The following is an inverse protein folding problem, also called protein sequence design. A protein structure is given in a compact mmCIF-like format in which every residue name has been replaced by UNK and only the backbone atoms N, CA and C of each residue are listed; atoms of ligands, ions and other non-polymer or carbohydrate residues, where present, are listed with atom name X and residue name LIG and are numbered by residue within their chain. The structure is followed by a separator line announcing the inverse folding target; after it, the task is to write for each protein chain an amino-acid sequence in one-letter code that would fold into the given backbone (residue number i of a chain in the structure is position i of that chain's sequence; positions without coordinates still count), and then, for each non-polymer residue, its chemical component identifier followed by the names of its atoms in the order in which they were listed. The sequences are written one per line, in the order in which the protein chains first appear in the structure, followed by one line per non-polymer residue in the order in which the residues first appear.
data_IF_725859198344
#
_entry.id   IF_725859198344
#
_cell.length_a   1.000
_cell.length_b   1.000
_cell.length_c   1.000
_cell.angle_alpha   90.00
_cell.angle_beta   90.00
_cell.angle_gamma   90.00
#
_symmetry.space_group_name_H-M   'P 1'
#
loop_
_entity.id
_entity.type
_entity.pdbx_description
1 polymer ?
#
# COMPACT_ATOMS: atom_id res chain seq x y z
N UNK A 1 11.42 -5.89 -14.54
CA UNK A 1 12.29 -7.23 -13.96
C UNK A 1 13.00 -6.27 -12.83
N UNK A 2 13.83 -7.13 -12.25
CA UNK A 2 14.50 -6.67 -10.92
C UNK A 2 16.05 -6.04 -11.52
N UNK A 3 16.01 -4.82 -11.48
CA UNK A 3 17.38 -4.40 -11.51
C UNK A 3 18.75 -4.80 -11.52
N UNK A 4 18.50 -5.14 -10.23
CA UNK A 4 19.85 -5.95 -9.38
C UNK A 4 19.65 -7.18 -8.88
N UNK A 5 20.38 -8.22 -8.99
CA UNK A 5 20.88 -9.49 -7.73
C UNK A 5 21.25 -8.75 -6.72
N UNK A 6 20.61 -9.13 -5.38
CA UNK A 6 21.09 -8.95 -4.46
C UNK A 6 21.58 -10.12 -3.87
N UNK A 7 22.79 -10.15 -3.19
CA UNK A 7 23.38 -11.39 -2.50
C UNK A 7 22.81 -11.57 -1.14
N UNK A 8 22.43 -12.22 -0.44
CA UNK A 8 22.04 -12.39 1.22
C UNK A 8 22.94 -13.47 1.65
N UNK A 9 23.60 -13.50 2.56
CA UNK A 9 24.54 -14.76 3.25
C UNK A 9 23.28 -16.13 3.54
N UNK A 10 22.41 -15.74 4.37
CA UNK A 10 21.37 -17.14 4.82
C UNK A 10 21.01 -17.85 3.35
N UNK A 11 20.69 -17.40 2.55
CA UNK A 11 20.28 -17.47 1.29
C UNK A 11 20.48 -18.75 0.18
N UNK A 12 21.96 -18.44 0.11
CA UNK A 12 22.39 -18.78 -0.82
C UNK A 12 23.68 -19.78 -0.72
N UNK A 13 24.18 -19.62 0.39
CA UNK A 13 25.35 -20.46 0.98
C UNK A 13 24.95 -21.85 1.54
N UNK A 14 25.48 -23.35 0.75
CA UNK A 14 25.79 -24.59 1.44
C UNK A 14 26.89 -24.18 2.73
N UNK A 15 26.63 -24.96 3.60
CA UNK A 15 27.43 -24.66 5.12
C UNK A 15 29.25 -25.06 4.91
N UNK A 16 29.66 -25.36 3.70
CA UNK A 16 31.01 -26.49 2.85
C UNK A 16 31.58 -25.17 2.61
N UNK A 17 31.09 -24.28 2.23
CA UNK A 17 32.15 -23.11 1.23
C UNK A 17 32.14 -21.51 1.88
N UNK A 18 31.32 -21.07 2.39
CA UNK A 18 31.45 -20.20 3.63
C UNK A 18 32.37 -18.52 2.75
N UNK A 19 33.31 -18.89 3.46
CA UNK A 19 34.59 -18.10 3.16
C UNK A 19 34.53 -17.74 1.64
N UNK A 20 34.66 -18.24 0.91
CA UNK A 20 35.01 -18.42 -0.47
C UNK A 20 34.08 -17.59 -1.08
N UNK A 21 32.48 -18.23 -0.77
CA UNK A 21 31.51 -17.80 -1.71
C UNK A 21 31.30 -16.08 -0.96
N UNK A 22 31.43 -15.73 0.07
CA UNK A 22 31.08 -14.69 0.47
C UNK A 22 32.37 -13.46 -0.04
N UNK A 23 33.50 -14.34 -0.31
CA UNK A 23 34.78 -13.44 -1.04
C UNK A 23 34.33 -13.00 -2.99
N UNK A 24 34.17 -14.04 -3.35
CA UNK A 24 33.15 -14.01 -4.39
C UNK A 24 32.35 -12.94 -4.99
N UNK A 25 31.26 -13.39 -3.79
CA UNK A 25 30.21 -12.13 -3.25
C UNK A 25 30.50 -11.18 -3.56
N UNK A 26 31.50 -10.70 -2.67
CA UNK A 26 32.06 -9.41 -2.40
C UNK A 26 33.36 -8.83 -3.64
N UNK A 27 33.91 -9.43 -3.95
CA UNK A 27 34.69 -9.31 -5.62
C UNK A 27 33.49 -8.86 -6.44
N UNK A 28 32.47 -9.80 -7.10
CA UNK A 28 31.64 -9.23 -7.59
C UNK A 28 30.18 -8.32 -7.21
N UNK A 29 30.07 -7.84 -6.38
CA UNK A 29 29.17 -6.86 -5.98
C UNK A 29 29.58 -5.51 -6.36
N UNK A 30 28.46 -4.67 -6.82
CA UNK A 30 28.94 -3.68 -7.13
C UNK A 30 28.72 -2.07 -5.83
N UNK A 31 28.14 -2.76 -5.01
CA UNK A 31 27.95 -2.35 -3.96
C UNK A 31 27.91 -2.62 -2.45
N UNK A 32 28.67 -2.64 -1.32
CA UNK A 32 28.12 -3.08 -0.38
C UNK A 32 27.00 -2.12 0.67
N UNK A 33 25.81 -3.03 1.04
CA UNK A 33 24.64 -2.46 1.60
C UNK A 33 24.92 -3.05 3.42
N UNK A 34 25.56 -1.81 4.69
CA UNK A 34 26.13 -2.47 5.88
C UNK A 34 25.14 -2.07 6.76
N UNK A 35 24.29 -3.36 7.40
CA UNK A 35 23.07 -2.87 8.50
C UNK A 35 23.80 -2.56 9.85
N UNK A 36 23.63 -1.33 10.02
CA UNK A 36 24.86 -1.17 11.60
C UNK A 36 23.86 -1.28 12.52
N UNK A 37 24.05 -1.60 13.53
CA UNK A 37 23.22 -2.09 14.86
C UNK A 37 24.30 -1.69 15.59
N UNK A 38 24.16 -1.40 16.98
CA UNK A 38 25.09 -1.93 18.44
C UNK A 38 26.35 -3.19 18.44
N UNK A 39 25.51 -4.17 17.79
CA UNK A 39 26.07 -5.30 17.49
C UNK A 39 27.00 -5.47 16.61
N UNK A 40 27.22 -4.72 15.41
CA UNK A 40 27.86 -4.53 13.80
C UNK A 40 29.45 -4.61 14.56
N UNK A 41 29.83 -3.70 15.75
CA UNK A 41 31.48 -3.25 16.11
C UNK A 41 31.77 -4.70 16.57
N UNK A 42 30.83 -5.13 16.81
CA UNK A 42 31.57 -6.51 17.64
C UNK A 42 31.32 -8.16 16.91
N UNK A 43 31.16 -7.61 15.79
CA UNK A 43 31.30 -8.47 14.59
C UNK A 43 32.62 -8.41 13.72
N UNK A 44 33.48 -9.59 14.41
CA UNK A 44 34.59 -9.52 13.27
C UNK A 44 34.29 -10.11 11.45
N UNK A 45 33.49 -10.54 11.50
CA UNK A 45 33.29 -11.02 10.00
C UNK A 45 32.62 -9.53 9.39
N UNK A 46 31.62 -8.71 10.07
CA UNK A 46 31.47 -7.68 9.18
C UNK A 46 32.60 -6.58 8.93
N UNK A 47 33.71 -6.35 10.02
CA UNK A 47 34.62 -5.85 9.63
C UNK A 47 35.87 -6.36 8.70
N UNK A 48 36.07 -7.49 8.82
CA UNK A 48 36.87 -8.12 7.55
C UNK A 48 35.82 -8.47 6.29
N UNK A 49 34.50 -8.31 6.05
CA UNK A 49 33.77 -7.90 5.24
C UNK A 49 34.07 -6.79 4.35
N UNK A 50 33.93 -5.25 4.88
CA UNK A 50 33.86 -4.31 4.57
C UNK A 50 35.29 -4.16 4.76
N UNK A 51 36.26 -3.98 5.23
CA UNK A 51 37.90 -4.23 4.89
C UNK A 51 37.98 -4.81 3.41
N UNK A 52 37.70 -5.56 3.42
CA UNK A 52 37.60 -6.76 1.89
C UNK A 52 36.84 -5.96 0.77
N UNK A 53 35.60 -5.48 1.07
CA UNK A 53 35.27 -4.83 0.13
C UNK A 53 35.90 -3.08 -0.10
N UNK A 54 35.95 -2.71 0.82
CA UNK A 54 36.67 -1.61 1.02
C UNK A 54 38.36 -1.46 -0.53
N UNK A 55 39.05 -2.71 0.05
CA UNK A 55 40.19 -2.63 -0.42
C UNK A 55 39.85 -3.03 -2.26
N UNK A 56 38.63 -4.07 -2.30
CA UNK A 56 38.59 -4.32 -3.96
C UNK A 56 38.27 -3.46 -5.02
N UNK A 57 37.05 -2.52 -3.83
CA UNK A 57 36.08 -1.18 -4.74
C UNK A 57 36.33 -0.01 -3.96
N UNK A 58 37.03 0.68 -3.33
CA UNK A 58 36.73 1.38 -2.48
C UNK A 58 35.65 1.93 -1.63
N UNK A 59 35.73 2.96 -1.09
CA UNK A 59 35.31 3.11 0.30
C UNK A 59 33.41 3.98 -0.56
N UNK A 60 33.73 4.94 -1.31
CA UNK A 60 32.30 5.24 -1.96
C UNK A 60 31.25 4.55 -2.51
N UNK A 61 31.47 3.19 -2.69
CA UNK A 61 30.56 1.91 -2.91
C UNK A 61 29.72 0.88 -1.30
N UNK A 62 30.40 1.81 -0.37
CA UNK A 62 29.84 1.10 1.33
C UNK A 62 28.37 2.18 1.15
N UNK A 63 27.52 1.37 1.34
CA UNK A 63 26.26 2.19 2.05
C UNK A 63 25.63 1.48 3.12
N UNK A 64 26.00 2.59 4.33
CA UNK A 64 25.36 2.09 5.86
C UNK A 64 24.26 2.37 6.30
N UNK A 65 23.57 1.73 6.95
CA UNK A 65 22.21 1.57 6.48
C UNK A 65 22.04 1.43 8.62
N UNK A 66 21.63 2.39 8.98
CA UNK A 66 21.45 2.52 10.42
C UNK A 66 20.11 2.09 11.20
N UNK A 67 19.75 0.94 11.43
CA UNK A 67 18.97 0.44 12.43
C UNK A 67 18.87 0.99 14.07
N UNK A 68 19.64 0.59 14.49
CA UNK A 68 19.59 0.90 16.28
C UNK A 68 21.29 1.12 16.98
N UNK A 69 21.32 2.16 17.94
CA UNK A 69 22.23 2.94 18.78
C UNK A 69 22.64 3.93 17.57
N UNK A 70 23.69 5.04 18.27
CA UNK A 70 24.55 6.12 17.39
C UNK A 70 25.06 5.85 16.67
N UNK A 71 25.61 6.72 15.34
CA UNK A 71 26.24 6.15 14.18
C UNK A 71 27.72 6.14 15.22
N UNK A 72 28.13 6.80 15.94
CA UNK A 72 29.36 6.52 17.06
C UNK A 72 29.55 5.09 17.98
N UNK A 73 28.33 4.91 17.96
CA UNK A 73 28.39 3.36 18.66
C UNK A 73 27.78 2.27 17.86
N UNK A 74 27.17 2.18 16.55
CA UNK A 74 26.81 1.26 15.29
C UNK A 74 27.69 0.75 14.61
N UNK A 75 28.80 2.17 14.05
CA UNK A 75 29.59 1.84 13.12
C UNK A 75 30.56 1.12 13.26
N UNK A 76 31.12 -0.18 12.40
CA UNK A 76 32.28 -0.90 12.91
C UNK A 76 33.64 0.11 12.71
N UNK A 77 34.50 -0.39 12.95
CA UNK A 77 36.21 1.06 13.00
C UNK A 77 36.10 0.66 11.41
N UNK A 78 36.03 -0.02 10.57
CA UNK A 78 36.62 0.34 9.22
C UNK A 78 35.47 1.54 8.58
N UNK A 79 34.46 1.69 9.04
CA UNK A 79 33.31 2.36 8.45
C UNK A 79 33.85 3.70 8.76
N UNK A 80 34.35 3.73 10.47
CA UNK A 80 34.66 5.09 11.10
C UNK A 80 36.03 5.71 10.78
N UNK A 81 36.70 5.19 10.39
CA UNK A 81 37.99 5.56 9.53
C UNK A 81 38.03 6.22 8.44
N UNK A 82 36.72 6.19 7.55
CA UNK A 82 36.75 6.55 6.27
C UNK A 82 36.58 7.96 6.34
N UNK A 83 36.29 8.33 7.57
CA UNK A 83 36.14 9.98 6.81
C UNK A 83 36.68 11.16 8.79
N UNK A 84 37.12 10.07 9.29
CA UNK A 84 37.44 10.77 10.84
C UNK A 84 36.69 11.06 11.80
N UNK A 85 36.83 10.82 13.13
CA UNK A 85 35.54 10.99 13.69
C UNK A 85 34.36 12.39 13.59
N UNK A 86 34.64 13.22 13.81
CA UNK A 86 33.75 14.32 12.80
C UNK A 86 32.79 14.36 11.50
N UNK A 87 33.38 13.28 11.32
CA UNK A 87 32.40 13.05 9.99
C UNK A 87 31.59 11.86 9.69
N UNK A 88 31.32 11.05 10.66
CA UNK A 88 30.28 9.89 10.69
C UNK A 88 29.45 10.09 10.67
N UNK A 89 28.45 11.20 11.05
CA UNK A 89 27.17 11.64 10.38
C UNK A 89 27.12 11.78 9.22
N UNK A 90 28.05 12.25 8.20
CA UNK A 90 27.84 11.93 7.00
C UNK A 90 27.97 11.50 6.33
N UNK A 91 28.50 9.86 6.47
CA UNK A 91 28.48 8.79 5.98
C UNK A 91 27.32 7.93 5.75
N UNK A 92 26.14 8.18 6.74
CA UNK A 92 24.76 7.79 6.91
C UNK A 92 23.97 7.79 5.68
N UNK A 93 23.93 6.83 5.00
CA UNK A 93 22.93 6.61 3.89
C UNK A 93 21.74 6.61 3.94
N UNK A 94 21.26 5.97 5.11
CA UNK A 94 19.72 5.53 5.42
C UNK A 94 19.61 5.50 6.93
N UNK A 95 18.48 6.27 7.67
CA UNK A 95 18.81 5.94 8.89
C UNK A 95 16.73 5.88 9.19
N UNK A 96 16.65 4.29 9.59
CA UNK A 96 15.64 3.97 10.07
C UNK A 96 15.10 3.42 11.29
N UNK A 97 16.06 4.21 11.86
CA UNK A 97 15.96 4.18 13.46
C UNK A 97 14.49 4.61 13.95
N UNK A 98 13.78 3.90 14.51
CA UNK A 98 12.50 4.73 15.45
C UNK A 98 12.69 5.60 16.42
N UNK A 99 11.96 6.75 16.45
CA UNK A 99 12.77 7.37 17.48
C UNK A 99 12.65 7.08 19.16
N UNK A 100 11.85 5.81 19.31
CA UNK A 100 11.98 5.37 20.85
C UNK A 100 12.62 4.43 21.01
N UNK A 101 13.37 4.13 20.15
CA UNK A 101 15.18 2.93 20.28
C UNK A 101 16.06 3.74 20.07
N UNK A 102 16.11 5.65 19.73
CA UNK A 102 17.47 6.21 19.93
C UNK A 102 17.85 6.21 21.13
N UNK A 103 17.45 6.25 22.26
CA UNK A 103 17.87 6.13 23.48
C UNK A 103 17.51 4.89 24.43
N UNK A 104 17.30 3.82 23.53
CA UNK A 104 17.00 2.14 24.27
C UNK A 104 18.76 1.58 24.28
N UNK A 105 19.06 1.37 25.42
CA UNK A 105 20.12 0.13 25.53
C UNK A 105 19.83 -0.83 25.19
N UNK A 106 21.17 -1.40 25.06
CA UNK A 106 21.49 -2.95 24.17
C UNK A 106 20.43 -3.52 25.18
N UNK A 107 20.83 -3.52 26.88
CA UNK A 107 20.06 -4.48 27.99
C UNK A 107 18.11 -4.37 27.40
N UNK A 108 17.94 -3.48 27.37
CA UNK A 108 16.48 -2.74 27.24
C UNK A 108 16.08 -3.25 25.83
N UNK A 109 16.75 -3.24 24.77
CA UNK A 109 16.27 -4.05 23.07
C UNK A 109 16.07 -5.58 23.19
N UNK A 110 16.76 -6.25 24.12
CA UNK A 110 16.62 -7.46 24.60
C UNK A 110 15.17 -7.96 25.44
N UNK A 111 15.27 -7.30 26.43
CA UNK A 111 14.11 -7.14 27.51
C UNK A 111 12.90 -7.41 26.56
N UNK A 112 12.82 -5.96 25.55
CA UNK A 112 12.05 -5.99 24.78
C UNK A 112 11.24 -7.08 23.51
N UNK A 113 12.55 -7.39 23.41
CA UNK A 113 12.39 -8.68 22.37
C UNK A 113 11.63 -9.78 23.48
N UNK A 114 12.13 -9.95 24.23
CA UNK A 114 11.86 -11.42 25.09
C UNK A 114 10.34 -11.00 25.97
N UNK A 115 10.11 -9.60 26.32
CA UNK A 115 9.24 -9.77 27.21
C UNK A 115 8.08 -8.81 26.60
N UNK A 116 7.97 -8.49 25.33
CA UNK A 116 6.91 -7.44 24.80
C UNK A 116 6.96 -7.19 23.27
N UNK A 117 6.46 -8.95 22.56
CA UNK A 117 5.94 -9.05 21.40
C UNK A 117 5.36 -8.15 20.71
N UNK A 118 4.43 -7.37 20.84
CA UNK A 118 3.62 -6.70 20.82
C UNK A 118 4.07 -5.34 20.10
N UNK A 119 4.59 -4.85 21.33
CA UNK A 119 6.14 -3.29 20.99
C UNK A 119 7.01 -3.55 20.12
N UNK A 120 7.94 -4.60 20.25
CA UNK A 120 9.18 -5.20 19.00
C UNK A 120 7.97 -4.86 17.90
N UNK A 121 6.77 -5.38 17.57
CA UNK A 121 6.01 -5.78 16.26
C UNK A 121 5.48 -4.15 16.21
N UNK A 122 5.18 -3.21 16.88
CA UNK A 122 4.89 -1.93 16.53
C UNK A 122 6.25 -1.04 16.32
N UNK A 123 7.34 -1.09 16.56
CA UNK A 123 9.01 -0.69 16.40
C UNK A 123 9.03 -0.98 14.90
N UNK A 124 9.21 -2.33 14.79
CA UNK A 124 9.29 -2.49 13.37
C UNK A 124 8.82 -2.05 12.37
N UNK A 125 7.13 -1.77 12.72
CA UNK A 125 6.02 -1.39 11.78
C UNK A 125 6.74 0.24 11.42
N UNK A 126 7.11 0.80 12.68
CA UNK A 126 7.78 2.59 12.69
C UNK A 126 8.93 2.21 11.41
N UNK A 127 10.08 1.37 11.67
CA UNK A 127 11.08 1.10 11.00
C UNK A 127 11.28 1.06 9.64
N UNK A 128 9.61 0.56 9.12
CA UNK A 128 9.58 -0.03 8.11
C UNK A 128 8.92 1.00 6.81
N UNK A 129 7.68 1.70 7.74
CA UNK A 129 7.41 2.73 7.30
C UNK A 129 9.01 3.80 7.00
N UNK A 130 9.27 4.17 7.75
CA UNK A 130 10.58 5.17 7.62
C UNK A 130 11.52 4.30 6.44
N UNK A 131 11.20 3.13 6.76
CA UNK A 131 12.01 2.70 4.86
C UNK A 131 11.73 2.79 3.61
N UNK A 132 10.49 2.80 3.56
CA UNK A 132 9.77 3.58 2.72
C UNK A 132 9.97 4.95 1.95
N UNK A 133 10.24 5.56 2.57
CA UNK A 133 11.65 6.65 2.45
C UNK A 133 12.55 7.06 2.33
N UNK A 134 13.41 6.46 2.95
CA UNK A 134 14.80 6.11 3.66
C UNK A 134 15.48 5.34 2.02
N UNK A 135 14.56 4.11 1.65
CA UNK A 135 15.04 3.79 0.56
C UNK A 135 15.71 4.69 -1.09
N UNK A 136 14.76 5.60 -1.00
CA UNK A 136 15.16 6.07 -2.04
C UNK A 136 16.92 7.18 -2.06
N UNK A 137 16.76 7.00 -0.09
CA UNK A 137 18.60 7.71 -0.41
C UNK A 137 19.32 6.72 -0.52
N UNK A 138 19.36 5.49 -0.28
CA UNK A 138 20.17 4.01 -0.99
C UNK A 138 19.99 3.67 -2.19
N UNK A 139 18.52 4.24 -2.78
CA UNK A 139 18.41 3.71 -4.63
C UNK A 139 19.46 5.35 -5.30
N UNK A 140 19.74 6.43 -4.68
CA UNK A 140 20.21 7.69 -4.90
C UNK A 140 21.52 7.71 -5.34
N UNK A 141 22.02 6.73 -4.12
CA UNK A 141 23.60 5.90 -3.95
C UNK A 141 23.96 5.34 -5.07
N UNK A 142 22.89 4.29 -5.08
CA UNK A 142 23.41 3.17 -6.25
C UNK A 142 23.37 3.74 -7.79
N UNK A 143 22.15 4.79 -8.07
CA UNK A 143 22.17 5.25 -9.25
C UNK A 143 22.93 6.27 -9.55
N UNK A 144 23.29 7.15 -8.71
CA UNK A 144 24.10 8.32 -8.99
C UNK A 144 23.07 9.52 -9.55
N UNK A 145 21.81 9.43 -9.06
CA UNK A 145 20.89 10.83 -9.01
C UNK A 145 20.60 11.48 -7.47
N UNK A 146 19.90 12.28 -7.63
CA UNK A 146 19.17 13.15 -7.26
C UNK A 146 18.17 12.16 -6.25
N UNK A 147 18.16 12.25 -4.45
CA UNK A 147 17.08 11.78 -3.83
C UNK A 147 15.86 12.41 -4.38
N UNK A 148 15.94 13.68 -4.31
CA UNK A 148 14.33 14.42 -4.46
C UNK A 148 13.97 14.02 -5.81
N UNK A 149 14.65 13.88 -6.96
CA UNK A 149 14.20 13.28 -7.77
C UNK A 149 13.26 12.27 -8.31
N UNK A 150 13.84 10.95 -7.36
CA UNK A 150 13.55 9.77 -7.35
C UNK A 150 11.81 9.68 -6.41
N UNK A 151 12.38 10.56 -5.48
CA UNK A 151 10.83 10.51 -4.59
C UNK A 151 9.80 11.14 -5.38
N UNK A 152 10.33 12.02 -5.90
CA UNK A 152 9.08 12.94 -6.74
C UNK A 152 8.78 12.24 -8.25
N UNK A 153 9.27 11.57 -9.01
CA UNK A 153 9.08 10.22 -9.91
C UNK A 153 8.19 9.28 -9.07
N UNK A 154 8.21 8.79 -8.22
CA UNK A 154 7.46 7.49 -7.36
C UNK A 154 5.81 8.58 -7.28
N UNK A 155 6.35 9.75 -6.54
CA UNK A 155 5.26 10.32 -5.88
C UNK A 155 4.18 10.66 -7.41
N UNK A 156 4.76 10.77 -8.57
CA UNK A 156 4.25 11.26 -9.87
C UNK A 156 3.39 10.23 -10.54
N UNK A 157 4.09 8.78 -10.12
CA UNK A 157 3.59 7.55 -10.68
C UNK A 157 2.39 7.16 -9.58
N UNK A 158 2.71 6.96 -8.77
CA UNK A 158 1.16 6.49 -7.67
C UNK A 158 0.20 7.51 -7.67
N UNK A 159 -0.05 9.04 -7.91
CA UNK A 159 -1.00 9.76 -8.32
C UNK A 159 -1.30 9.76 -9.99
N UNK A 160 -0.48 9.61 -11.22
CA UNK A 160 -1.17 9.41 -11.90
C UNK A 160 -1.64 7.79 -12.27
N UNK A 161 -1.40 7.23 -11.33
CA UNK A 161 -2.09 5.28 -11.20
C UNK A 161 -2.79 6.06 -10.34
N UNK A 162 -3.68 6.55 -9.15
CA UNK A 162 -4.96 6.72 -8.27
C UNK A 162 -5.95 7.69 -9.34
N UNK A 163 -5.13 8.46 -10.26
CA UNK A 163 -6.52 9.06 -11.02
C UNK A 163 -6.68 8.46 -11.86
N UNK A 164 -5.96 7.79 -12.67
CA UNK A 164 -6.45 6.61 -13.70
C UNK A 164 -7.28 5.54 -12.91
N UNK A 165 -7.69 4.86 -11.55
CA UNK A 165 -8.39 4.22 -10.66
C UNK A 165 -9.80 4.89 -10.94
N UNK A 166 -9.64 6.29 -9.80
CA UNK A 166 -11.00 7.05 -10.04
C UNK A 166 -11.59 7.27 -11.20
N UNK A 167 -11.02 7.85 -12.50
CA UNK A 167 -11.40 7.80 -13.62
C UNK A 167 -12.35 6.68 -14.03
N UNK A 168 -11.67 5.79 -14.06
CA UNK A 168 -12.37 4.96 -14.16
C UNK A 168 -13.49 4.11 -13.30
N UNK A 169 -13.30 4.30 -12.13
CA UNK A 169 -14.16 3.89 -11.30
C UNK A 169 -15.78 5.45 -11.54
N UNK A 170 -15.34 6.34 -11.70
CA UNK A 170 -16.26 7.04 -12.04
C UNK A 170 -17.11 6.81 -13.14
N UNK A 171 -16.63 6.83 -14.39
CA UNK A 171 -17.20 6.36 -15.14
C UNK A 171 -18.35 4.79 -15.45
N UNK A 172 -17.66 3.94 -14.52
CA UNK A 172 -18.61 3.27 -14.07
C UNK A 172 -19.98 3.54 -13.21
N UNK A 173 -19.61 4.64 -12.15
CA UNK A 173 -20.72 4.67 -11.30
C UNK A 173 -21.55 5.53 -12.56
N UNK A 174 -21.35 6.50 -13.18
CA UNK A 174 -22.10 6.82 -14.06
C UNK A 174 -22.43 5.96 -15.37
N UNK A 175 -22.37 5.37 -15.74
CA UNK A 175 -23.10 4.09 -16.84
C UNK A 175 -23.64 3.27 -15.55
N UNK A 176 -23.85 3.06 -14.13
CA UNK A 176 -24.94 2.30 -13.33
C UNK A 176 -25.83 3.27 -13.47
N UNK A 177 -25.50 4.50 -12.70
CA UNK A 177 -26.74 5.66 -12.73
C UNK A 177 -27.50 5.61 -13.93
N UNK A 178 -27.31 5.74 -14.91
CA UNK A 178 -27.84 6.14 -16.53
C UNK A 178 -28.30 4.63 -16.91
N UNK A 179 -27.80 3.31 -16.30
CA UNK A 179 -28.52 1.94 -16.07
C UNK A 179 -29.71 2.31 -15.23
N UNK A 180 -29.28 2.71 -14.28
CA UNK A 180 -30.80 2.61 -13.28
C UNK A 180 -31.67 3.72 -13.48
N UNK A 181 -31.16 4.73 -13.87
CA UNK A 181 -32.32 5.93 -14.47
C UNK A 181 -33.57 5.52 -15.28
N UNK A 182 -32.60 4.51 -16.65
CA UNK A 182 -33.59 3.94 -17.96
C UNK A 182 -34.37 2.92 -16.97
N UNK A 183 -34.03 1.71 -16.18
CA UNK A 183 -35.18 0.95 -15.11
C UNK A 183 -35.93 1.63 -14.80
N UNK A 184 -35.83 2.51 -13.89
CA UNK A 184 -36.83 3.22 -13.29
C UNK A 184 -37.78 3.40 -14.39
N UNK A 185 -37.63 4.77 -15.50
CA UNK A 185 -37.96 5.11 -16.14
C UNK A 185 -39.27 3.57 -17.19
N UNK A 186 -38.47 2.71 -17.41
CA UNK A 186 -39.28 1.58 -18.04
C UNK A 186 -40.07 0.89 -16.74
N UNK A 187 -40.03 0.82 -15.72
CA UNK A 187 -40.64 0.38 -14.57
C UNK A 187 -41.82 1.33 -14.32
N UNK A 188 -42.09 2.44 -14.54
CA UNK A 188 -42.95 3.63 -13.91
C UNK A 188 -43.96 3.82 -15.36
N UNK A 189 -43.05 3.49 -16.43
CA UNK A 189 -44.24 3.05 -17.52
C UNK A 189 -44.97 1.89 -17.71
N UNK A 190 -44.59 0.76 -17.34
CA UNK A 190 -45.08 -0.69 -17.03
C UNK A 190 -46.39 -0.17 -15.86
N UNK A 191 -45.81 -0.01 -14.66
CA UNK A 191 -47.16 0.42 -13.93
C UNK A 191 -48.18 1.24 -14.37
N UNK A 192 -47.79 1.98 -15.06
CA UNK A 192 -48.80 3.18 -15.64
C UNK A 192 -49.75 2.39 -16.66
N UNK A 193 -49.18 1.27 -17.69
CA UNK A 193 -50.07 0.58 -18.36
C UNK A 193 -50.87 -0.33 -17.43
N UNK A 194 -50.20 -1.12 -16.67
CA UNK A 194 -51.01 -1.53 -15.83
C UNK A 194 -52.02 -1.50 -14.99
N UNK A 195 -51.89 0.37 -14.56
CA UNK A 195 -53.25 0.27 -14.16
C UNK A 195 -54.41 0.53 -15.31
N UNK A 196 -54.02 1.15 -16.29
CA UNK A 196 -54.55 1.60 -17.16
C UNK A 196 -55.56 0.49 -17.75
N UNK A 197 -54.68 -0.79 -18.28
CA UNK A 197 -55.28 -2.04 -18.13
C UNK A 197 -56.21 -2.74 -17.08
N UNK A 198 -56.09 -2.46 -16.44
CA UNK A 198 -56.85 -3.00 -15.02
C UNK A 198 -57.59 -1.96 -14.86
N UNK A 199 -58.10 -0.93 -15.19
CA UNK A 199 -58.99 -0.08 -14.74
C UNK A 199 -59.75 -0.41 -16.53
N UNK A 200 -59.44 -0.31 -17.11
CA UNK A 200 -60.45 -0.78 -18.74
C UNK A 200 -60.73 -2.09 -18.63
N UNK A 201 -60.93 -3.23 -18.13
CA UNK A 201 -60.92 -4.39 -17.51
C UNK A 201 -61.90 -4.18 -16.77
N UNK A 202 -61.81 -3.57 -15.33
CA UNK A 202 -63.21 -3.04 -14.77
C UNK A 202 -64.24 -2.28 -14.88
N UNK A 203 -63.92 -0.91 -16.27
CA UNK A 203 -64.85 -0.62 -16.91
C UNK A 203 -65.54 -1.27 -17.65
N UNK A 204 -65.29 -2.35 -18.70
CA UNK A 204 -65.57 -3.35 -19.58
C UNK A 204 -66.26 -4.20 -18.21
N UNK A 205 -66.27 -4.99 -16.97
CA UNK A 205 -66.89 -5.44 -16.11
C UNK A 205 -68.39 -4.76 -15.78
N UNK A 206 -67.79 -3.50 -15.22
CA UNK A 206 -69.26 -2.41 -14.85
C UNK A 206 -69.96 -2.45 -16.20
N UNK A 207 -69.83 -2.65 -17.34
CA UNK A 207 -71.38 -2.47 -18.91
C UNK A 207 -71.26 -3.92 -19.02
N UNK A 208 -71.24 -4.94 -18.59
CA UNK A 208 -71.65 -5.94 -19.15
C UNK A 208 -72.73 -6.41 -17.69
N UNK A 209 -72.12 -6.21 -16.17
CA UNK A 209 -73.23 -5.88 -15.58
C UNK A 209 -74.70 -4.81 -15.45
N UNK A 210 -74.15 -4.09 -16.21
CA UNK A 210 -75.31 -3.24 -16.60
C UNK A 210 -76.46 -3.70 -17.58
N UNK A 211 -75.72 -4.58 -18.39
CA UNK A 211 -76.69 -5.48 -19.29
C UNK A 211 -77.55 -6.25 -18.82
N UNK A 212 -76.39 -7.35 -17.62
CA UNK A 212 -77.34 -8.13 -17.36
C UNK A 212 -78.82 -7.51 -16.33
N UNK A 213 -78.26 -6.23 -16.38
CA UNK A 213 -79.48 -5.35 -15.13
C UNK A 213 -78.95 -5.26 -13.56
N UNK A 214 -78.28 -5.84 -13.21
CA UNK A 214 -77.19 -5.34 -11.60
C UNK A 214 -76.75 -4.14 -11.85
N UNK A 215 -77.35 -3.15 -11.80
CA UNK A 215 -77.12 -1.65 -11.28
C UNK A 215 -75.71 -1.39 -10.58
N UNK A 216 -76.52 -2.13 -9.24
CA UNK A 216 -75.61 -1.99 -7.87
C UNK A 216 -73.89 -2.37 -8.13
N UNK A 217 -74.05 -3.84 -8.89
CA UNK A 217 -72.39 -3.71 -8.87
C UNK A 217 -72.04 -3.41 -10.25
N UNK A 218 -72.59 -2.61 -11.30
CA UNK A 218 -72.35 -2.22 -12.44
C UNK A 218 -71.29 -0.87 -11.73
N UNK A 219 -72.40 -0.14 -10.91
CA UNK A 219 -71.86 0.95 -9.79
C UNK A 219 -70.77 1.01 -8.82
N UNK A 220 -70.38 -0.47 -8.36
CA UNK A 220 -69.50 -0.52 -7.32
C UNK A 220 -68.15 -0.33 -8.19
N UNK A 221 -68.24 -1.67 -9.58
CA UNK A 221 -66.74 -1.92 -10.52
C UNK A 221 -65.97 -0.49 -10.53
N UNK A 222 -67.55 -0.10 -11.67
CA UNK A 222 -67.31 1.61 -12.25
C UNK A 222 -66.44 2.72 -10.95
N UNK A 223 -66.93 2.55 -9.79
CA UNK A 223 -66.34 3.07 -8.75
C UNK A 223 -64.46 3.32 -8.15
N UNK A 224 -64.75 1.18 -8.10
CA UNK A 224 -63.41 0.76 -8.22
C UNK A 224 -62.39 1.17 -9.46
N UNK A 225 -62.78 1.17 -10.41
CA UNK A 225 -62.12 1.37 -11.50
C UNK A 225 -61.68 3.22 -11.52
N UNK A 226 -62.25 3.96 -11.00
CA UNK A 226 -61.75 5.30 -11.21
C UNK A 226 -60.57 5.36 -10.04
N UNK A 227 -61.14 5.08 -8.98
CA UNK A 227 -59.87 5.07 -7.75
C UNK A 227 -58.48 4.27 -8.02
N UNK A 228 -58.41 3.16 -8.82
CA UNK A 228 -57.29 2.79 -9.34
C UNK A 228 -56.33 3.57 -10.57
N UNK A 229 -57.12 4.55 -11.47
CA UNK A 229 -56.49 5.76 -12.52
C UNK A 229 -56.13 7.11 -11.19
N UNK A 230 -56.50 6.78 -10.09
CA UNK A 230 -56.24 8.01 -9.10
C UNK A 230 -56.16 7.83 -7.76
N UNK A 231 -54.44 6.88 -8.05
CA UNK A 231 -54.30 6.17 -6.58
C UNK A 231 -53.51 7.45 -5.71
N UNK A 232 -53.66 8.84 -5.88
CA UNK A 232 -52.48 9.99 -5.22
C UNK A 232 -53.04 11.39 -5.23
N UNK A 233 -54.18 11.33 -5.84
CA UNK A 233 -55.09 12.97 -5.24
C UNK A 233 -55.26 12.78 -4.03
N UNK A 234 -54.12 13.01 -2.73
CA UNK A 234 -54.11 13.21 -1.37
C UNK A 234 -54.40 15.17 -1.85
N UNK A 235 -55.44 15.10 -1.25
CA UNK A 235 -55.89 16.86 -0.77
C UNK A 235 -55.01 17.28 0.30
#
# INVERSE_FOLDING_TARGET
RPVFRVFRDREELAARDLSASIEEALATSRYLIVICSKRTPLSEWCQREIETFKSLHGEERIIPVLIEGEPGEAFPLPLKELKGEEAVSEILAADIRPDETLNADFEGYEALQNNNKAKLKELTKKSLDILKTEKYRVMATILGCSFGDLKQRDKERKSKRIMTVSTVAGAVFLIFGLFMANAYQKAELARQEAVQSNASILMKRSKDFTKEGDFIKAVLVAKEAMKSIKPNMKY
#
